data_IF_987356006742
#
_entry.id   IF_987356006742
#
_cell.length_a   1.000
_cell.length_b   1.000
_cell.length_c   1.000
_cell.angle_alpha   90.00
_cell.angle_beta   90.00
_cell.angle_gamma   90.00
#
_symmetry.space_group_name_H-M   'P 1'
#
loop_
_entity.id
_entity.type
_entity.pdbx_description
1 polymer ?
#
# COMPACT_ATOMS: atom_id res chain seq x y z
N UNK A 1 -28.13 22.83 5.63
CA UNK A 1 -27.06 21.42 5.72
C UNK A 1 -27.03 21.59 4.27
N UNK A 2 -25.66 21.38 3.70
CA UNK A 2 -25.13 21.07 1.87
C UNK A 2 -25.02 19.60 2.35
N UNK A 3 -25.64 18.75 1.65
CA UNK A 3 -25.44 16.83 2.01
C UNK A 3 -24.21 17.37 1.29
N UNK A 4 -23.10 16.40 2.09
CA UNK A 4 -22.19 15.95 1.05
C UNK A 4 -22.90 15.08 -0.22
N UNK A 5 -21.47 15.50 -1.06
CA UNK A 5 -22.57 14.04 -2.55
C UNK A 5 -22.30 12.86 -1.83
N UNK A 6 -23.47 11.98 -2.32
CA UNK A 6 -22.50 10.32 -1.79
C UNK A 6 -21.75 9.92 -2.98
N UNK A 7 -21.64 10.39 -3.84
CA UNK A 7 -20.44 10.14 -5.10
C UNK A 7 -19.85 10.86 -5.65
N UNK A 8 -18.92 11.14 -5.98
CA UNK A 8 -17.97 12.00 -6.66
C UNK A 8 -17.12 10.96 -7.85
N UNK A 9 -17.53 11.40 -8.95
CA UNK A 9 -17.39 10.64 -10.21
C UNK A 9 -16.82 12.03 -11.22
N UNK A 10 -14.93 12.01 -11.59
CA UNK A 10 -14.68 12.96 -12.05
C UNK A 10 -13.84 11.94 -13.51
N UNK A 11 -14.04 12.81 -14.54
CA UNK A 11 -12.90 12.01 -15.86
C UNK A 11 -12.18 13.12 -16.42
N UNK A 12 -10.67 12.81 -16.31
CA UNK A 12 -9.56 13.70 -16.75
C UNK A 12 -9.94 15.55 -15.48
N UNK A 13 -9.83 15.09 -14.46
CA UNK A 13 -10.01 16.41 -13.68
C UNK A 13 -8.18 16.54 -13.30
N UNK A 14 -7.79 18.19 -13.26
CA UNK A 14 -6.67 18.31 -13.00
C UNK A 14 -6.75 17.61 -11.23
N UNK A 15 -7.39 17.96 -10.70
CA UNK A 15 -7.58 17.64 -8.90
C UNK A 15 -9.22 17.30 -8.38
N UNK A 16 -8.85 16.01 -7.57
CA UNK A 16 -10.11 15.27 -7.44
C UNK A 16 -10.09 15.71 -5.63
N UNK A 17 -11.03 16.57 -5.01
CA UNK A 17 -11.05 16.80 -3.76
C UNK A 17 -11.73 16.44 -3.14
N UNK A 18 -12.62 15.26 -1.96
CA UNK A 18 -13.29 14.70 -1.50
C UNK A 18 -13.58 15.07 -0.15
N UNK A 19 -14.73 15.46 0.37
CA UNK A 19 -14.87 15.24 2.19
C UNK A 19 -15.93 14.82 2.07
N UNK A 20 -15.88 13.32 2.89
CA UNK A 20 -17.11 12.94 3.33
C UNK A 20 -17.95 11.97 2.20
N UNK A 21 -17.75 11.82 1.32
CA UNK A 21 -18.67 11.05 -0.12
C UNK A 21 -18.77 9.54 0.57
N UNK A 22 -19.47 8.76 0.03
CA UNK A 22 -19.54 7.51 0.33
C UNK A 22 -18.42 6.72 -0.62
N UNK A 23 -18.50 7.74 -1.90
CA UNK A 23 -17.51 7.02 -3.15
C UNK A 23 -16.87 7.98 -4.08
N UNK A 24 -15.47 7.81 -4.01
CA UNK A 24 -14.55 8.65 -5.01
C UNK A 24 -14.14 7.72 -5.98
N UNK A 25 -14.82 8.36 -7.02
CA UNK A 25 -13.70 7.75 -8.33
C UNK A 25 -13.49 8.69 -9.45
N UNK A 26 -12.09 8.27 -9.43
CA UNK A 26 -11.66 9.79 -10.46
C UNK A 26 -11.00 8.57 -11.74
N UNK A 27 -10.76 9.08 -12.75
CA UNK A 27 -9.61 8.77 -14.02
C UNK A 27 -9.07 9.52 -14.65
N UNK A 28 -7.67 9.13 -14.75
CA UNK A 28 -6.58 10.24 -15.34
C UNK A 28 -6.77 11.40 -14.46
N UNK A 29 -6.28 11.45 -13.17
CA UNK A 29 -6.46 12.62 -12.62
C UNK A 29 -4.85 13.03 -12.02
N UNK A 30 -4.86 14.15 -12.15
CA UNK A 30 -3.30 14.53 -11.72
C UNK A 30 -3.43 14.36 -10.25
N UNK A 31 -4.17 14.78 -9.59
CA UNK A 31 -4.14 14.41 -7.86
C UNK A 31 -5.59 14.28 -7.61
N UNK A 32 -5.63 13.38 -6.70
CA UNK A 32 -6.92 12.60 -5.64
C UNK A 32 -6.52 12.76 -4.06
N UNK A 33 -6.93 13.61 -3.64
CA UNK A 33 -7.49 13.77 -2.27
C UNK A 33 -8.57 13.34 -1.64
N UNK A 34 -9.14 12.12 -0.50
CA UNK A 34 -10.28 12.41 -0.23
C UNK A 34 -9.93 11.76 1.40
N UNK A 35 -10.85 12.27 1.45
CA UNK A 35 -10.89 12.47 3.41
C UNK A 35 -12.56 11.36 3.58
N UNK A 36 -12.43 10.80 4.57
CA UNK A 36 -13.52 9.98 5.38
C UNK A 36 -13.98 9.21 4.38
N UNK A 37 -14.12 8.99 2.92
CA UNK A 37 -14.87 8.22 2.11
C UNK A 37 -14.98 6.58 2.35
N UNK A 38 -15.96 5.87 1.91
CA UNK A 38 -16.28 4.69 2.18
C UNK A 38 -15.43 4.08 1.21
N UNK A 39 -15.08 4.49 0.11
CA UNK A 39 -14.22 4.04 -1.51
C UNK A 39 -13.80 4.99 -2.08
N UNK A 40 -12.11 4.65 -2.06
CA UNK A 40 -11.35 5.30 -3.35
C UNK A 40 -10.90 4.79 -4.48
N UNK A 41 -11.43 5.03 -5.32
CA UNK A 41 -10.82 4.42 -6.97
C UNK A 41 -10.07 5.25 -7.88
N UNK A 42 -8.82 5.38 -7.87
CA UNK A 42 -8.32 6.04 -8.76
C UNK A 42 -7.48 5.45 -10.27
N UNK A 43 -7.79 5.67 -11.74
CA UNK A 43 -7.14 5.06 -12.97
C UNK A 43 -6.13 5.85 -13.26
N UNK A 44 -4.93 6.08 -13.45
CA UNK A 44 -3.66 6.48 -13.81
C UNK A 44 -3.45 8.24 -12.92
N UNK A 45 -4.38 8.02 -11.67
CA UNK A 45 -3.29 9.35 -10.98
C UNK A 45 -2.18 9.46 -11.06
N UNK A 46 -1.56 10.49 -11.18
CA UNK A 46 -0.26 10.90 -10.22
C UNK A 46 0.11 11.01 -9.53
N UNK A 47 -1.10 11.29 -8.21
CA UNK A 47 -0.61 10.89 -6.71
C UNK A 47 -2.29 10.69 -6.29
N UNK A 48 -2.63 9.86 -5.18
CA UNK A 48 -3.42 9.46 -4.05
C UNK A 48 -3.29 9.41 -2.89
N UNK A 49 -4.16 10.60 -2.10
CA UNK A 49 -3.82 10.66 -0.63
C UNK A 49 -5.26 10.74 -0.56
N UNK A 50 -5.40 9.16 0.71
CA UNK A 50 -6.35 9.03 1.11
C UNK A 50 -6.37 8.79 2.55
N UNK A 51 -7.49 9.16 3.45
CA UNK A 51 -7.69 9.42 5.02
C UNK A 51 -8.35 8.91 5.49
N UNK A 52 -8.22 8.09 6.24
CA UNK A 52 -9.67 7.01 7.01
C UNK A 52 -11.03 6.54 5.64
N UNK A 53 -10.62 6.14 4.42
CA UNK A 53 -11.36 5.42 3.87
C UNK A 53 -11.71 3.81 4.17
N UNK A 54 -12.27 2.84 4.08
CA UNK A 54 -12.35 1.51 4.27
C UNK A 54 -11.43 0.72 3.09
N UNK A 55 -11.56 1.25 1.71
CA UNK A 55 -11.24 0.59 0.70
C UNK A 55 -10.29 1.91 0.03
N UNK A 56 -9.26 1.09 -0.41
CA UNK A 56 -8.58 2.73 -1.74
C UNK A 56 -7.91 1.19 -2.39
N UNK A 57 -8.09 1.80 -3.65
CA UNK A 57 -7.97 0.77 -5.09
C UNK A 57 -7.37 2.03 -6.37
N UNK A 58 -5.76 1.99 -6.31
CA UNK A 58 -5.39 2.51 -7.51
C UNK A 58 -4.69 1.65 -8.32
N UNK A 59 -5.00 2.09 -9.81
CA UNK A 59 -4.28 1.78 -10.63
C UNK A 59 -2.98 2.82 -11.51
N UNK A 60 -2.09 2.03 -11.76
CA UNK A 60 -0.85 2.53 -12.48
C UNK A 60 -0.71 4.19 -11.56
N UNK A 61 -1.04 4.56 -10.60
CA UNK A 61 -0.49 6.28 -9.91
C UNK A 61 1.19 5.99 -10.02
N UNK A 62 1.84 7.18 -9.92
CA UNK A 62 3.03 7.27 -9.45
C UNK A 62 3.15 7.19 -8.05
N UNK A 63 2.46 7.44 -6.79
CA UNK A 63 2.62 7.51 -5.71
C UNK A 63 0.96 7.22 -4.96
N UNK A 64 0.74 6.42 -3.96
CA UNK A 64 -0.34 6.35 -3.30
C UNK A 64 0.27 6.63 -1.92
N UNK A 65 -0.40 7.63 -1.00
CA UNK A 65 -0.47 7.50 0.61
C UNK A 65 -1.81 6.93 1.09
N UNK A 66 -1.98 6.12 2.22
CA UNK A 66 -2.96 5.70 2.63
C UNK A 66 -2.83 5.93 4.30
N UNK A 67 -3.93 6.39 4.87
CA UNK A 67 -3.88 6.33 6.28
C UNK A 67 -5.24 6.31 6.52
N UNK A 68 -5.31 5.05 7.72
CA UNK A 68 -6.60 4.67 8.15
C UNK A 68 -7.42 3.50 7.49
N UNK A 69 -6.85 3.25 6.38
CA UNK A 69 -7.65 2.25 5.60
C UNK A 69 -8.12 1.15 6.07
N UNK A 70 -8.82 0.03 6.21
CA UNK A 70 -8.89 -1.24 6.50
C UNK A 70 -7.85 -2.12 5.02
N UNK A 71 -8.50 -1.53 3.72
CA UNK A 71 -7.72 -2.35 2.94
C UNK A 71 -7.07 -1.20 1.47
N UNK A 72 -5.84 -1.47 1.32
CA UNK A 72 -5.17 -0.87 -0.09
C UNK A 72 -4.76 -1.78 -1.33
N UNK A 73 -5.26 -1.55 -2.52
CA UNK A 73 -4.70 -1.76 -3.81
C UNK A 73 -4.21 -1.01 -4.68
N UNK A 74 -3.20 -1.35 -4.70
CA UNK A 74 -2.45 -0.44 -5.52
C UNK A 74 -1.41 -1.20 -7.19
N UNK A 75 -2.04 -1.25 -8.13
CA UNK A 75 -1.37 -1.80 -9.19
C UNK A 75 -0.20 -0.94 -10.40
N UNK A 76 0.75 -1.48 -10.35
CA UNK A 76 1.76 -0.63 -11.47
C UNK A 76 2.22 0.63 -9.97
N UNK A 77 2.45 0.99 -9.04
CA UNK A 77 2.63 2.46 -8.33
C UNK A 77 3.99 2.24 -8.37
N UNK A 78 4.66 3.54 -8.55
CA UNK A 78 5.71 3.63 -7.99
C UNK A 78 6.16 3.82 -6.48
N UNK A 79 5.48 4.22 -6.17
CA UNK A 79 5.25 4.32 -4.45
C UNK A 79 4.24 3.72 -3.64
N UNK A 80 4.31 3.43 -2.82
CA UNK A 80 3.38 2.85 -1.90
C UNK A 80 3.52 3.24 -0.50
N UNK A 81 3.11 4.08 0.32
CA UNK A 81 3.14 4.58 1.87
C UNK A 81 1.82 4.60 2.69
N UNK A 82 1.75 3.22 3.13
CA UNK A 82 0.31 2.54 4.09
C UNK A 82 0.97 3.07 5.14
N UNK A 83 0.06 3.47 6.48
CA UNK A 83 0.01 3.73 7.66
C UNK A 83 -1.64 3.38 8.39
N UNK A 84 -0.96 2.46 9.27
CA UNK A 84 -2.33 2.09 10.28
C UNK A 84 -3.63 1.51 9.40
N UNK A 85 -2.83 0.26 9.01
CA UNK A 85 -3.78 -0.36 7.40
C UNK A 85 -4.00 -1.65 8.54
N UNK A 86 -5.25 -2.76 7.89
CA UNK A 86 -5.30 -3.78 7.98
C UNK A 86 -4.27 -4.81 7.16
N UNK A 87 -4.75 -4.32 5.46
CA UNK A 87 -4.19 -4.87 4.37
C UNK A 87 -3.25 -4.11 3.55
N UNK A 88 -2.29 -4.23 2.79
CA UNK A 88 -1.51 -3.84 1.81
C UNK A 88 -1.08 -4.54 0.74
N UNK A 89 -1.88 -4.94 -0.17
CA UNK A 89 -1.86 -5.39 -1.97
C UNK A 89 -1.19 -4.71 -2.78
N UNK A 90 -0.04 -4.87 -3.14
CA UNK A 90 0.75 -4.16 -4.23
C UNK A 90 1.37 -5.08 -4.97
N UNK A 91 0.97 -4.64 -6.55
CA UNK A 91 1.66 -5.15 -7.34
C UNK A 91 2.06 -4.43 -8.38
N UNK A 92 3.79 -5.19 -8.65
CA UNK A 92 4.75 -4.44 -9.61
C UNK A 92 4.50 -2.95 -9.04
N UNK A 93 5.05 -2.45 -7.30
CA UNK A 93 5.44 -1.37 -6.92
C UNK A 93 6.81 -1.47 -7.39
N UNK A 94 7.54 -0.37 -7.06
CA UNK A 94 9.25 0.20 -7.37
C UNK A 94 9.57 0.18 -5.65
N UNK A 95 8.52 0.63 -4.56
CA UNK A 95 8.48 0.82 -3.20
C UNK A 95 7.34 0.54 -2.85
N UNK A 96 7.46 -0.15 -1.79
CA UNK A 96 6.30 -0.22 -0.58
C UNK A 96 6.78 0.13 0.81
N UNK A 97 5.92 1.34 1.17
CA UNK A 97 6.78 1.10 2.44
C UNK A 97 4.98 1.01 3.51
N UNK A 98 5.36 -0.06 4.68
CA UNK A 98 3.95 0.16 5.40
C UNK A 98 4.38 0.09 6.98
N UNK A 99 3.75 1.08 7.48
CA UNK A 99 4.04 1.22 9.31
C UNK A 99 2.84 0.62 10.05
N UNK A 100 2.75 -0.36 10.76
CA UNK A 100 1.59 -1.18 11.38
C UNK A 100 0.13 -1.65 10.26
N UNK A 101 0.56 -2.22 9.46
CA UNK A 101 -0.18 -3.13 8.84
C UNK A 101 -0.40 -4.64 9.84
N UNK A 102 -1.48 -5.18 9.57
CA UNK A 102 -1.66 -6.38 9.87
C UNK A 102 -1.13 -7.23 9.09
N UNK A 103 -1.25 -7.42 7.83
CA UNK A 103 -0.53 -7.78 6.19
C UNK A 103 0.09 -6.95 5.45
N UNK A 104 0.96 -7.14 4.35
CA UNK A 104 1.66 -6.77 3.27
C UNK A 104 1.83 -7.95 2.61
N UNK A 105 1.32 -7.74 1.50
CA UNK A 105 1.30 -8.60 0.13
C UNK A 105 2.04 -7.92 -0.61
N UNK A 106 3.04 -8.01 -1.64
CA UNK A 106 3.75 -7.15 -2.57
C UNK A 106 4.49 -8.56 -3.95
N UNK A 107 4.02 -8.43 -4.86
CA UNK A 107 4.48 -8.79 -5.79
C UNK A 107 5.42 -8.06 -6.94
N UNK A 108 6.28 -8.86 -7.30
CA UNK A 108 7.72 -7.90 -7.99
C UNK A 108 7.98 -6.64 -7.58
N UNK A 109 8.00 -6.42 -5.98
CA UNK A 109 8.09 -4.91 -5.77
C UNK A 109 10.41 -5.18 -5.45
N UNK A 110 10.76 -3.74 -6.23
CA UNK A 110 12.15 -3.47 -5.96
C UNK A 110 12.26 -4.03 -4.96
N UNK A 111 11.82 -2.96 -3.68
CA UNK A 111 12.02 -2.93 -1.97
C UNK A 111 10.41 -2.76 -1.50
N UNK A 112 10.70 -3.67 -0.64
CA UNK A 112 9.86 -3.59 0.65
C UNK A 112 9.99 -2.97 1.64
N UNK A 113 9.73 -2.41 2.86
CA UNK A 113 9.98 -2.27 4.10
C UNK A 113 8.46 -2.24 4.62
N UNK A 114 8.43 -2.95 6.14
CA UNK A 114 7.50 -3.27 6.82
C UNK A 114 8.14 -3.01 8.30
N UNK A 115 7.05 -1.94 9.35
CA UNK A 115 7.12 -2.02 10.93
C UNK A 115 6.06 -2.55 11.40
N UNK A 116 6.18 -3.00 12.40
CA UNK A 116 5.45 -4.38 13.33
C UNK A 116 3.89 -4.63 12.44
N UNK A 117 4.44 -5.20 11.25
CA UNK A 117 3.39 -6.22 10.60
C UNK A 117 2.96 -7.79 11.20
N UNK A 118 2.13 -8.06 11.24
CA UNK A 118 1.84 -9.74 11.72
C UNK A 118 2.33 -10.48 10.51
N UNK A 119 2.08 -9.87 9.22
CA UNK A 119 3.10 -10.86 8.11
C UNK A 119 3.60 -9.97 6.88
N UNK A 120 4.48 -10.14 6.56
CA UNK A 120 5.01 -9.86 5.12
C UNK A 120 4.95 -11.01 4.57
N UNK A 121 4.43 -11.01 3.04
CA UNK A 121 4.92 -11.97 1.81
C UNK A 121 5.54 -11.02 0.50
N UNK A 122 6.32 -11.23 0.37
CA UNK A 122 7.07 -10.42 -0.95
C UNK A 122 7.54 -11.31 -1.99
N UNK A 123 7.03 -11.85 -3.13
CA UNK A 123 7.36 -12.12 -4.20
C UNK A 123 8.05 -11.63 -5.38
N UNK A 124 8.89 -12.07 -5.52
CA UNK A 124 10.41 -11.68 -6.61
C UNK A 124 10.56 -10.21 -6.13
N UNK A 125 10.65 -9.84 -4.74
CA UNK A 125 11.47 -8.81 -4.63
C UNK A 125 13.29 -8.51 -4.97
N UNK A 126 13.89 -7.20 -4.72
CA UNK A 126 14.90 -6.86 -4.47
C UNK A 126 15.20 -7.40 -3.29
N UNK A 127 14.77 -6.28 -2.40
CA UNK A 127 14.80 -5.88 -1.07
C UNK A 127 13.73 -6.11 -0.11
N UNK A 128 13.71 -6.75 0.49
CA UNK A 128 12.52 -6.98 1.99
C UNK A 128 13.32 -6.29 3.43
N UNK A 129 13.04 -5.37 3.49
CA UNK A 129 13.25 -5.11 5.43
C UNK A 129 11.68 -5.24 5.70
N UNK A 130 12.21 -5.81 7.41
CA UNK A 130 10.77 -6.25 8.28
C UNK A 130 11.40 -5.87 9.70
N UNK A 131 10.58 -4.93 9.90
CA UNK A 131 11.22 -4.71 12.08
C UNK A 131 10.27 -5.14 12.37
N UNK A 132 10.01 -5.76 13.71
CA UNK A 132 9.04 -6.34 14.57
C UNK A 132 7.77 -7.32 13.95
N UNK A 133 7.92 -7.89 12.91
CA UNK A 133 6.75 -9.00 12.51
C UNK A 133 6.86 -9.99 13.44
N UNK A 134 5.59 -10.43 13.20
CA UNK A 134 5.10 -12.08 13.54
C UNK A 134 6.50 -12.87 12.43
N UNK A 135 5.85 -12.91 10.93
CA UNK A 135 6.31 -13.50 9.91
C UNK A 135 6.79 -13.04 8.59
N UNK A 136 7.63 -13.34 8.23
CA UNK A 136 8.14 -12.80 6.68
C UNK A 136 8.51 -14.23 5.84
N UNK A 137 7.57 -13.92 5.06
CA UNK A 137 7.85 -14.66 3.61
C UNK A 137 8.32 -14.44 2.35
N UNK A 138 9.26 -14.60 1.79
CA UNK A 138 10.27 -14.40 0.82
C UNK A 138 10.16 -14.76 -0.40
N UNK A 139 9.94 -15.04 -1.74
CA UNK A 139 10.22 -15.69 -2.63
C UNK A 139 11.56 -14.61 -3.96
N UNK A 140 12.56 -15.76 -4.52
CA UNK A 140 13.50 -15.08 -4.90
C UNK A 140 14.09 -14.02 -4.60
N UNK A 141 14.37 -13.38 -3.35
CA UNK A 141 14.64 -12.09 -3.05
C UNK A 141 16.18 -12.22 -3.24
N UNK A 142 16.74 -10.53 -3.51
CA UNK A 142 18.28 -10.42 -3.42
C UNK A 142 18.59 -10.72 -1.76
N UNK A 143 17.75 -9.59 -1.15
CA UNK A 143 18.27 -9.35 0.70
C UNK A 143 16.71 -9.79 1.13
N UNK A 144 16.66 -10.36 2.28
CA UNK A 144 16.01 -10.29 3.33
C UNK A 144 16.54 -9.88 4.69
N UNK A 145 16.58 -8.64 5.16
CA UNK A 145 16.38 -8.01 6.66
C UNK A 145 15.28 -8.21 7.55
N UNK A 146 15.32 -9.08 8.47
CA UNK A 146 14.35 -9.03 9.49
C UNK A 146 14.51 -8.72 10.83
N UNK A 147 14.25 -7.89 11.85
CA UNK A 147 14.44 -8.10 13.16
C UNK A 147 12.98 -8.38 14.29
N UNK A 148 13.18 -8.88 15.06
CA UNK A 148 12.30 -9.13 16.04
C UNK A 148 11.16 -10.22 15.39
N UNK A 149 11.48 -11.14 14.13
CA UNK A 149 10.93 -11.96 13.76
C UNK A 149 10.51 -12.94 14.68
N UNK A 150 9.16 -13.84 14.71
CA UNK A 150 8.86 -15.06 15.20
C UNK A 150 9.42 -16.39 14.20
N UNK A 151 9.15 -15.87 12.59
CA UNK A 151 9.48 -17.18 11.86
C UNK A 151 10.04 -15.81 10.14
N UNK A 152 10.98 -16.55 9.93
CA UNK A 152 11.18 -16.50 8.50
C UNK A 152 11.32 -17.28 7.53
N UNK A 153 10.66 -17.36 6.28
CA UNK A 153 11.22 -18.06 5.22
C UNK A 153 11.13 -17.26 4.14
N UNK A 154 12.81 -17.89 3.69
CA UNK A 154 12.92 -17.34 2.13
C UNK A 154 13.38 -18.21 1.21
N UNK A 155 13.13 -18.32 0.14
CA UNK A 155 13.14 -19.49 -1.26
C UNK A 155 13.83 -18.81 -2.10
N UNK A 156 15.31 -19.43 -2.02
CA UNK A 156 16.41 -18.91 -3.03
C UNK A 156 16.67 -17.27 -2.95
N UNK A 157 16.99 -17.09 -1.20
CA UNK A 157 17.73 -15.63 -1.48
C UNK A 157 19.01 -15.77 -1.69
N UNK A 158 19.93 -14.19 -2.16
CA UNK A 158 21.40 -14.70 -2.35
C UNK A 158 21.52 -14.01 -1.00
N UNK A 159 21.27 -13.24 0.31
CA UNK A 159 21.26 -12.74 1.54
C UNK A 159 19.90 -12.78 2.32
N UNK A 160 20.30 -13.43 3.69
CA UNK A 160 19.17 -12.88 4.58
C UNK A 160 19.39 -13.50 5.95
N UNK A 161 19.22 -12.13 6.46
CA UNK A 161 19.70 -11.79 7.87
C UNK A 161 18.39 -11.53 8.80
N UNK A 162 18.95 -12.74 10.00
CA UNK A 162 17.06 -12.59 10.52
C UNK A 162 17.42 -12.58 12.31
N UNK A 163 17.31 -11.84 12.73
CA UNK A 163 17.62 -11.35 14.50
C UNK A 163 16.71 -11.52 14.91
N UNK A 164 16.04 -12.79 15.72
CA UNK A 164 14.80 -13.46 16.44
C UNK A 164 14.59 -12.22 17.49
N UNK A 165 13.29 -12.02 18.12
CA UNK A 165 13.14 -11.23 19.35
C UNK A 165 13.89 -11.41 20.49
#
# INVERSE_FOLDING_TARGET
>A
MAQCPQYVMAQEPQYVMAQGPQYVMAHCPQHVMAQGPQYVMAQCPQHVMAQGPQYVMAQCPQFVMAQGPQYVMAQCPQHVMALWLQHVMAQEPQYVMALWPQHVMAQEPQYVMAQCPQHVMALWPQHVMAQEPQYVMAQCPQYVMAQGPQYVMAHCPQHVMAQGP
#
